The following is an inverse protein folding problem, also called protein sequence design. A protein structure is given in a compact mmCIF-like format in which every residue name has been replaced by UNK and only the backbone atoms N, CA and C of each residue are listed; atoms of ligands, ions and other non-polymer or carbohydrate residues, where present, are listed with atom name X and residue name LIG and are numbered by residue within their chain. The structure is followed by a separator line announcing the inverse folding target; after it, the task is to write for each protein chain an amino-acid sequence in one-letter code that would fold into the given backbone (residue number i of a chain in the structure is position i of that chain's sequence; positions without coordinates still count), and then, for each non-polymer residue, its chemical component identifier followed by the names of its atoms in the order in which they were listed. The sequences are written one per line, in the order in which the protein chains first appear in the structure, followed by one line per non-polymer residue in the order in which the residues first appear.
data_IF_216155190708
#
_entry.id   IF_216155190708
#
_cell.length_a   1.000
_cell.length_b   1.000
_cell.length_c   1.000
_cell.angle_alpha   90.00
_cell.angle_beta   90.00
_cell.angle_gamma   90.00
#
_symmetry.space_group_name_H-M   'P 1'
#
loop_
_entity.id
_entity.type
_entity.pdbx_description
1 polymer ?
#
# COMPACT_ATOMS: atom_id res chain seq x y z
N UNK A 1 -18.44 -16.15 -3.50
CA UNK A 1 -19.83 -16.30 -3.93
C UNK A 1 -20.76 -16.11 -3.49
N UNK A 2 -21.99 -15.61 -3.18
CA UNK A 2 -22.90 -15.24 -2.41
C UNK A 2 -24.65 -15.02 -3.31
N UNK A 3 -25.58 -15.57 -2.80
CA UNK A 3 -26.34 -15.60 -3.27
C UNK A 3 -27.36 -14.21 -3.18
N UNK A 4 -27.24 -13.46 -2.23
CA UNK A 4 -27.66 -12.11 -2.54
C UNK A 4 -26.79 -11.14 -1.37
N UNK A 5 -26.75 -10.17 -1.80
CA UNK A 5 -25.31 -8.62 -1.39
C UNK A 5 -26.80 -7.68 -0.54
N UNK A 6 -26.81 -7.46 0.72
CA UNK A 6 -27.86 -6.42 1.40
C UNK A 6 -26.70 -5.50 1.28
N UNK A 7 -26.64 -4.21 1.30
CA UNK A 7 -26.23 -2.44 1.05
C UNK A 7 -26.60 -1.79 2.69
N UNK A 8 -26.08 -1.79 3.28
CA UNK A 8 -26.03 -0.38 4.56
C UNK A 8 -25.45 0.54 4.23
N UNK A 9 -26.20 2.14 4.29
CA UNK A 9 -25.41 2.96 4.11
C UNK A 9 -26.61 4.27 5.72
N UNK A 10 -24.98 4.30 6.16
CA UNK A 10 -25.23 5.15 8.24
C UNK A 10 -26.12 3.76 8.72
N UNK A 11 -25.38 2.72 8.75
CA UNK A 11 -26.66 1.27 8.98
C UNK A 11 -27.94 1.33 8.45
N UNK A 12 -28.51 2.01 7.88
CA UNK A 12 -29.85 1.79 7.16
C UNK A 12 -29.77 0.81 6.04
N UNK A 13 -30.53 -0.29 6.22
CA UNK A 13 -30.30 -0.83 4.55
C UNK A 13 -30.70 -0.16 3.56
N UNK A 14 -30.26 -0.20 2.23
CA UNK A 14 -30.58 1.37 1.55
C UNK A 14 -30.86 0.15 0.00
N UNK A 15 -30.79 -1.81 -0.08
CA UNK A 15 -31.48 -2.42 -1.09
C UNK A 15 -30.54 -3.62 -1.17
N UNK A 16 -30.98 -4.39 -1.89
CA UNK A 16 -30.23 -5.93 -2.17
C UNK A 16 -30.66 -5.92 -3.62
N UNK A 17 -29.33 -6.68 -3.83
CA UNK A 17 -29.12 -7.05 -5.32
C UNK A 17 -28.25 -8.75 -5.10
N UNK A 18 -28.83 -9.27 -6.06
CA UNK A 18 -28.17 -11.04 -6.45
C UNK A 18 -27.19 -10.27 -7.37
N UNK A 19 -26.45 -11.04 -7.52
CA UNK A 19 -24.70 -10.74 -7.58
C UNK A 19 -25.56 -11.49 -9.83
N UNK A 20 -25.06 -10.67 -10.64
CA UNK A 20 -24.74 -10.76 -11.83
C UNK A 20 -23.49 -10.55 -12.58
N UNK A 21 -22.55 -11.87 -13.09
CA UNK A 21 -21.78 -11.69 -13.65
C UNK A 21 -20.51 -11.24 -12.68
N UNK A 22 -21.08 -12.26 -11.23
CA UNK A 22 -20.12 -11.35 -9.97
C UNK A 22 -20.09 -10.37 -9.05
N UNK A 23 -21.21 -9.34 -9.62
CA UNK A 23 -21.10 -8.11 -9.10
C UNK A 23 -22.78 -7.66 -8.73
N UNK A 24 -22.74 -7.59 -7.62
CA UNK A 24 -23.80 -7.15 -6.94
C UNK A 24 -23.77 -5.21 -7.23
N UNK A 25 -24.86 -4.54 -7.75
CA UNK A 25 -25.11 -3.46 -8.10
C UNK A 25 -26.76 -2.30 -7.76
N UNK A 26 -26.30 -1.69 -6.98
CA UNK A 26 -27.48 -0.62 -6.50
C UNK A 26 -27.40 0.69 -6.91
N UNK A 27 -28.04 1.52 -7.10
CA UNK A 27 -27.59 2.95 -7.17
C UNK A 27 -28.01 3.92 -6.17
N UNK A 28 -27.63 4.32 -4.87
CA UNK A 28 -27.80 5.36 -4.01
C UNK A 28 -27.91 6.70 -4.14
N UNK A 29 -28.07 7.38 -3.41
CA UNK A 29 -27.58 8.77 -3.50
C UNK A 29 -26.33 9.20 -2.13
N UNK A 30 -25.68 9.54 -2.85
CA UNK A 30 -24.22 9.44 -2.14
C UNK A 30 -24.59 10.58 -0.66
N UNK A 31 -24.15 9.81 0.56
CA UNK A 31 -24.12 10.71 1.66
C UNK A 31 -23.02 10.41 2.25
N UNK A 32 -21.87 11.41 3.19
CA UNK A 32 -20.83 11.12 4.37
C UNK A 32 -21.10 10.20 4.99
N UNK A 33 -20.11 8.80 5.21
CA UNK A 33 -20.28 8.40 6.21
C UNK A 33 -19.88 6.51 5.88
N UNK A 34 -20.32 5.64 6.34
CA UNK A 34 -20.21 4.42 6.46
C UNK A 34 -20.96 3.75 4.91
N UNK A 35 -20.26 3.24 3.87
CA UNK A 35 -21.35 2.25 2.91
C UNK A 35 -20.31 0.50 3.52
N UNK A 36 -21.38 -0.37 4.01
CA UNK A 36 -21.39 -1.56 4.13
C UNK A 36 -21.81 -2.59 3.21
N UNK A 37 -21.17 -3.66 2.51
CA UNK A 37 -21.59 -4.34 2.11
C UNK A 37 -21.71 -5.89 2.65
N UNK A 38 -22.83 -6.36 2.98
CA UNK A 38 -23.13 -7.46 3.51
C UNK A 38 -23.30 -9.42 2.31
N UNK A 39 -22.81 -9.66 2.43
CA UNK A 39 -23.16 -10.88 1.79
C UNK A 39 -23.95 -12.13 2.10
N UNK A 40 -24.67 -12.56 1.47
CA UNK A 40 -25.61 -13.68 2.35
C UNK A 40 -25.28 -15.05 1.04
N UNK A 41 -25.50 -16.25 2.29
CA UNK A 41 -25.50 -17.68 1.53
C UNK A 41 -26.68 -18.43 2.09
N UNK A 42 -27.74 -18.87 1.33
CA UNK A 42 -28.76 -19.58 1.73
C UNK A 42 -29.59 -18.88 2.99
N UNK A 43 -29.62 -17.60 2.88
CA UNK A 43 -30.33 -16.58 3.57
C UNK A 43 -29.83 -15.94 5.23
N UNK A 44 -28.26 -16.73 5.57
CA UNK A 44 -27.41 -16.65 6.43
C UNK A 44 -26.19 -15.12 6.33
N UNK A 45 -26.27 -14.79 6.76
CA UNK A 45 -24.88 -12.94 6.77
C UNK A 45 -23.54 -13.86 6.83
N UNK A 46 -23.11 -13.81 5.67
CA UNK A 46 -21.99 -14.80 5.59
C UNK A 46 -20.42 -14.13 5.48
N UNK A 47 -20.34 -12.65 5.03
CA UNK A 47 -19.21 -11.77 4.92
C UNK A 47 -19.99 -10.36 4.56
N UNK A 48 -19.07 -9.45 5.78
CA UNK A 48 -19.30 -7.84 4.72
C UNK A 48 -18.18 -7.34 5.25
N UNK A 49 -17.90 -6.05 3.97
CA UNK A 49 -16.75 -5.24 3.48
C UNK A 49 -17.45 -3.88 3.80
N UNK A 50 -16.25 -3.05 4.39
CA UNK A 50 -17.58 -1.78 4.41
C UNK A 50 -16.46 -0.44 3.41
N UNK A 51 -17.08 0.54 2.89
CA UNK A 51 -16.07 2.12 2.79
C UNK A 51 -16.84 3.13 3.70
N UNK A 52 -15.56 3.27 4.39
CA UNK A 52 -15.97 4.77 5.19
C UNK A 52 -15.60 6.16 3.99
N UNK A 53 -15.91 7.43 4.34
CA UNK A 53 -15.76 8.45 3.87
C UNK A 53 -14.48 9.19 4.88
N UNK A 54 -13.29 9.38 4.02
CA UNK A 54 -12.47 9.71 4.52
C UNK A 54 -11.92 11.03 4.42
N UNK A 55 -11.36 11.84 5.59
CA UNK A 55 -11.17 12.93 5.57
C UNK A 55 -9.99 13.62 4.74
N UNK A 56 -9.59 14.80 4.51
CA UNK A 56 -8.23 15.42 4.12
C UNK A 56 -7.09 14.37 4.58
N UNK A 57 -5.91 14.66 3.47
CA UNK A 57 -4.55 13.77 4.24
C UNK A 57 -4.19 14.54 5.93
N UNK A 58 -3.73 13.96 6.80
CA UNK A 58 -3.46 14.87 7.82
C UNK A 58 -1.50 13.71 8.10
N UNK A 59 -1.14 12.65 7.49
CA UNK A 59 -0.33 12.16 7.81
C UNK A 59 0.04 11.10 6.31
N UNK A 60 1.66 11.23 6.46
CA UNK A 60 1.87 9.45 5.32
C UNK A 60 2.38 8.73 6.70
N UNK A 61 1.58 7.43 6.02
CA UNK A 61 2.32 6.34 6.56
C UNK A 61 2.77 5.67 5.12
N UNK A 62 4.24 5.07 5.76
CA UNK A 62 5.47 3.84 5.27
C UNK A 62 5.06 2.95 5.64
N UNK A 63 4.95 1.61 4.50
CA UNK A 63 4.71 0.44 5.13
C UNK A 63 5.33 -0.25 4.12
N UNK A 64 6.82 -0.92 5.04
CA UNK A 64 7.32 -2.06 4.00
C UNK A 64 6.94 -3.23 4.03
N UNK A 65 6.86 -3.99 2.86
CA UNK A 65 6.49 -5.15 3.00
C UNK A 65 7.79 -6.02 3.71
N UNK A 66 8.95 -5.98 3.83
CA UNK A 66 9.82 -6.62 4.31
C UNK A 66 10.99 -5.30 5.34
N UNK A 67 10.79 -5.67 6.36
CA UNK A 67 12.06 -4.70 7.11
C UNK A 67 12.84 -5.06 7.29
N UNK A 68 13.67 -6.35 6.34
CA UNK A 68 14.90 -6.86 6.09
C UNK A 68 15.07 -7.41 5.18
N UNK A 69 16.24 -6.83 4.25
CA UNK A 69 16.62 -7.37 3.33
C UNK A 69 18.38 -8.43 3.39
N UNK A 70 18.74 -8.19 1.81
CA UNK A 70 20.43 -8.99 2.09
C UNK A 70 21.13 -8.06 1.46
N UNK A 71 22.18 -7.49 2.12
CA UNK A 71 23.23 -6.71 1.64
C UNK A 71 24.04 -7.62 0.33
N UNK A 72 23.13 -7.68 -0.51
CA UNK A 72 23.95 -8.51 -1.74
C UNK A 72 24.20 -7.34 -2.90
N UNK A 73 23.31 -6.33 -2.81
CA UNK A 73 23.80 -5.40 -3.82
C UNK A 73 22.70 -5.31 -4.94
N UNK A 74 21.51 -5.89 -4.84
CA UNK A 74 20.60 -6.73 -5.31
C UNK A 74 19.21 -6.88 -4.77
N UNK A 75 19.26 -7.23 -3.41
CA UNK A 75 17.58 -7.28 -2.99
C UNK A 75 17.43 -6.38 -2.85
N UNK A 76 15.89 -6.51 -2.96
CA UNK A 76 14.91 -4.75 -2.81
C UNK A 76 13.95 -5.15 -1.69
N UNK A 77 13.65 -3.94 -1.15
CA UNK A 77 12.48 -4.13 -0.49
C UNK A 77 11.28 -2.52 -0.74
N UNK A 78 10.07 -3.21 -0.54
CA UNK A 78 9.23 -2.74 -1.38
C UNK A 78 8.53 -1.63 -0.30
N UNK A 79 8.39 -0.22 -0.08
CA UNK A 79 7.83 0.50 0.80
C UNK A 79 6.72 1.15 0.28
N UNK A 80 5.45 0.85 0.37
CA UNK A 80 4.42 1.46 0.44
C UNK A 80 4.07 3.08 1.12
N UNK A 81 3.47 3.90 0.44
CA UNK A 81 3.62 5.00 0.84
C UNK A 81 2.51 5.63 0.67
N UNK A 82 1.08 5.85 1.77
CA UNK A 82 -0.04 6.45 1.62
C UNK A 82 0.04 7.30 2.23
N UNK A 83 -1.13 8.46 1.84
CA UNK A 83 -1.66 9.01 2.35
C UNK A 83 -2.49 8.69 3.61
N UNK A 84 -3.47 9.27 4.83
CA UNK A 84 -4.17 8.92 5.79
C UNK A 84 -4.90 10.30 6.15
N UNK A 85 -5.43 10.25 6.63
CA UNK A 85 -6.66 10.87 6.70
C UNK A 85 -6.11 10.65 9.31
N UNK A 86 -6.93 11.77 9.43
CA UNK A 86 -6.31 12.00 11.31
C UNK A 86 -6.78 10.48 12.10
N UNK A 87 -8.14 9.82 11.85
CA UNK A 87 -8.06 8.96 11.98
C UNK A 87 -7.64 7.85 11.42
N UNK A 88 -6.80 7.80 10.72
CA UNK A 88 -5.53 7.08 9.89
C UNK A 88 -5.99 5.73 8.77
N UNK A 89 -7.47 6.38 7.90
CA UNK A 89 -7.82 5.43 7.01
C UNK A 89 -7.12 6.28 5.48
N UNK A 90 -7.15 5.15 4.87
CA UNK A 90 -6.36 5.42 3.49
C UNK A 90 -7.18 6.58 2.98
N UNK A 91 -6.42 8.13 2.67
CA UNK A 91 -7.50 8.55 1.46
C UNK A 91 -7.23 8.74 0.32
N UNK A 92 -8.23 8.31 -0.40
CA UNK A 92 -8.10 7.67 -1.95
C UNK A 92 -8.60 9.30 -2.91
N UNK A 93 -9.10 10.05 -2.00
CA UNK A 93 -9.40 11.26 -3.05
C UNK A 93 -8.74 12.05 -3.24
N UNK A 94 -7.69 11.70 -2.68
CA UNK A 94 -6.29 13.57 -2.50
C UNK A 94 -5.17 12.98 -2.84
N UNK A 95 -4.58 13.59 -3.81
CA UNK A 95 -3.32 13.01 -4.29
C UNK A 95 -1.70 14.53 -4.51
N UNK A 96 -1.31 13.80 -3.70
CA UNK A 96 0.03 14.45 -3.56
C UNK A 96 1.23 14.42 -4.17
N UNK A 97 2.62 15.61 -4.83
CA UNK A 97 3.67 15.24 -5.13
C UNK A 97 4.22 14.82 -3.88
N UNK A 98 5.13 13.69 -3.04
CA UNK A 98 5.79 12.94 -2.61
C UNK A 98 7.18 13.38 -3.11
N UNK A 99 7.89 13.80 -2.02
CA UNK A 99 9.94 13.64 -1.96
C UNK A 99 10.45 12.30 -1.54
N UNK A 100 11.42 11.98 -1.78
CA UNK A 100 11.23 10.41 -1.10
C UNK A 100 13.33 10.68 -0.98
N UNK A 101 13.98 10.23 -0.12
CA UNK A 101 15.26 10.76 0.07
C UNK A 101 15.56 8.99 1.12
N UNK A 102 16.60 8.87 0.19
CA UNK A 102 17.12 6.99 0.97
C UNK A 102 18.51 7.37 1.18
N UNK A 103 19.07 7.15 2.76
CA UNK A 103 20.20 7.10 2.91
C UNK A 103 20.83 6.05 3.78
N UNK A 104 21.97 5.49 4.13
CA UNK A 104 22.52 4.69 4.74
C UNK A 104 22.96 3.00 3.41
N UNK A 105 22.74 2.37 4.39
CA UNK A 105 23.36 0.75 3.45
C UNK A 105 22.10 0.26 2.09
N UNK A 106 21.71 1.66 1.50
CA UNK A 106 21.22 1.45 0.20
C UNK A 106 20.64 2.36 -0.56
N UNK A 107 20.43 2.20 -1.41
CA UNK A 107 19.79 3.20 -2.84
C UNK A 107 18.53 3.43 -3.02
N UNK A 108 17.75 4.37 -3.28
CA UNK A 108 16.28 4.22 -4.44
C UNK A 108 16.47 3.90 -5.29
N UNK A 109 16.13 3.05 -6.03
CA UNK A 109 15.53 2.23 -6.81
C UNK A 109 14.76 2.46 -8.11
N UNK A 110 13.79 2.83 -7.39
CA UNK A 110 12.72 3.07 -8.31
C UNK A 110 11.40 4.33 -7.31
N UNK A 111 10.53 5.06 -7.89
CA UNK A 111 9.36 5.45 -7.31
C UNK A 111 8.49 5.87 -7.88
N UNK A 112 7.01 4.79 -7.78
CA UNK A 112 6.05 5.12 -8.82
C UNK A 112 4.64 4.85 -7.74
N UNK A 113 3.57 5.43 -8.57
CA UNK A 113 2.29 5.70 -8.12
C UNK A 113 1.20 4.32 -8.54
N UNK A 114 1.46 3.96 -9.94
CA UNK A 114 0.56 2.77 -10.56
C UNK A 114 -0.43 3.78 -11.14
N UNK A 115 -0.66 5.20 -11.28
CA UNK A 115 -0.95 5.99 -12.56
C UNK A 115 -0.69 5.83 -13.75
N UNK A 116 -1.64 5.31 -14.91
CA UNK A 116 -1.08 4.89 -16.24
C UNK A 116 -1.00 5.78 -16.91
N UNK A 117 -1.00 6.97 -16.86
CA UNK A 117 -1.30 8.36 -17.61
C UNK A 117 -0.61 9.49 -16.65
N UNK A 118 0.71 9.26 -17.03
CA UNK A 118 1.97 10.28 -16.17
C UNK A 118 2.99 10.72 -17.06
N UNK A 119 3.53 11.88 -16.89
CA UNK A 119 4.68 12.27 -17.58
C UNK A 119 5.49 11.84 -16.48
N UNK A 120 5.69 11.74 -15.36
CA UNK A 120 6.72 12.23 -14.23
C UNK A 120 8.10 10.69 -14.62
N UNK A 121 9.14 10.92 -14.45
CA UNK A 121 10.23 10.21 -14.41
C UNK A 121 10.07 9.36 -13.38
N UNK A 122 10.22 8.20 -12.87
CA UNK A 122 10.58 6.74 -11.96
C UNK A 122 11.79 7.50 -10.85
N UNK A 123 13.11 7.81 -11.78
CA UNK A 123 13.91 8.09 -10.49
C UNK A 123 14.33 9.48 -10.35
N UNK A 124 13.60 10.33 -10.17
CA UNK A 124 14.23 12.01 -9.86
C UNK A 124 13.86 11.55 -8.05
N UNK A 125 13.51 11.15 -7.06
CA UNK A 125 13.07 10.94 -5.70
C UNK A 125 11.47 11.73 -5.79
N UNK A 126 11.01 11.90 -6.72
CA UNK A 126 9.43 12.83 -6.28
C UNK A 126 8.47 12.32 -7.51
N UNK A 127 7.23 11.96 -6.78
CA UNK A 127 6.64 11.36 -7.52
C UNK A 127 4.68 11.68 -7.11
N UNK A 128 3.91 12.31 -8.04
CA UNK A 128 2.20 12.64 -7.59
C UNK A 128 1.66 11.23 -6.93
N UNK A 129 1.61 10.99 -5.84
CA UNK A 129 0.62 9.56 -5.68
C UNK A 129 -0.73 9.71 -6.49
N UNK A 130 -1.19 8.28 -6.68
CA UNK A 130 -2.30 7.94 -7.12
C UNK A 130 -3.32 7.33 -6.43
N UNK A 131 -4.56 7.74 -6.34
CA UNK A 131 -5.34 7.30 -5.20
C UNK A 131 -5.15 7.60 -4.13
N UNK A 132 -4.36 8.35 -3.42
CA UNK A 132 -3.65 8.60 -2.18
C UNK A 132 -2.32 7.49 -2.14
N UNK A 133 -1.80 6.90 -2.87
CA UNK A 133 -0.65 5.73 -2.75
C UNK A 133 0.58 5.89 -3.57
N UNK A 134 1.76 5.87 -3.31
CA UNK A 134 2.96 5.50 -4.02
C UNK A 134 3.72 4.71 -3.59
N UNK A 135 4.81 3.96 -4.18
CA UNK A 135 5.70 2.94 -4.04
C UNK A 135 7.04 3.13 -4.23
N UNK A 136 7.76 3.35 -2.72
CA UNK A 136 9.18 3.31 -3.15
C UNK A 136 9.78 1.95 -3.18
N UNK A 137 10.82 1.79 -4.37
CA UNK A 137 11.64 0.43 -4.20
C UNK A 137 12.88 1.07 -3.73
N UNK A 138 13.51 0.36 -2.36
CA UNK A 138 15.12 0.83 -2.62
C UNK A 138 15.55 -0.97 -2.51
N UNK A 139 16.69 -0.81 -3.43
CA UNK A 139 17.51 -1.69 -3.16
C UNK A 139 18.65 -1.99 -2.26
N UNK A 140 19.37 -2.54 -1.46
CA UNK A 140 20.33 -2.68 -1.12
C UNK A 140 21.45 -2.70 -0.83
N UNK A 141 22.28 -1.82 -0.77
CA UNK A 141 24.08 -2.41 -0.92
C UNK A 141 24.87 -3.33 -0.51
N UNK A 142 26.09 -3.34 -0.82
CA UNK A 142 27.11 -4.97 -0.57
C UNK A 142 27.56 -4.63 1.14
N UNK A 143 27.04 -3.50 1.74
CA UNK A 143 27.52 -3.64 3.30
C UNK A 143 26.14 -3.60 4.01
N UNK A 144 26.63 -4.66 5.47
CA UNK A 144 25.18 -4.39 6.20
C UNK A 144 25.12 -3.50 6.62
N UNK A 145 23.94 -3.07 7.32
CA UNK A 145 23.44 -1.90 7.88
C UNK A 145 21.87 -0.80 7.91
N UNK A 146 22.00 -0.04 8.28
CA UNK A 146 20.65 0.99 8.12
C UNK A 146 20.43 1.08 6.96
N UNK A 147 19.08 1.03 6.71
CA UNK A 147 18.44 2.18 4.94
C UNK A 147 17.31 2.96 5.56
N UNK A 148 17.57 4.19 5.59
CA UNK A 148 16.27 5.36 6.23
C UNK A 148 15.85 5.94 5.15
N UNK A 149 14.17 5.55 4.97
CA UNK A 149 13.84 5.84 4.36
C UNK A 149 12.82 7.25 4.39
N UNK A 150 12.98 8.26 4.14
CA UNK A 150 12.62 9.88 4.35
C UNK A 150 11.41 10.41 3.55
N UNK A 151 10.27 10.07 3.84
CA UNK A 151 9.40 11.09 2.45
C UNK A 151 8.69 12.75 3.42
N UNK A 152 8.69 13.70 2.64
CA UNK A 152 7.58 14.03 2.40
C UNK A 152 6.85 14.60 1.44
N UNK A 153 5.93 15.70 2.24
CA UNK A 153 4.48 15.86 1.17
C UNK A 153 4.42 17.42 1.63
N UNK A 154 3.39 18.30 0.48
CA UNK A 154 3.13 19.56 0.79
C UNK A 154 2.13 19.38 1.74
N UNK A 155 2.34 20.19 3.02
CA UNK A 155 0.79 20.04 4.55
C UNK A 155 1.39 18.99 4.97
N UNK A 156 2.11 18.03 4.98
CA UNK A 156 1.97 16.74 5.67
C UNK A 156 3.29 16.65 6.63
N UNK A 157 3.24 16.36 7.77
CA UNK A 157 4.97 16.14 8.73
C UNK A 157 5.38 14.75 7.73
N UNK A 158 6.89 14.97 7.80
CA UNK A 158 7.82 14.56 7.09
C UNK A 158 7.85 13.02 8.10
N UNK A 159 7.41 11.89 7.73
CA UNK A 159 7.81 10.36 7.78
C UNK A 159 8.85 9.66 7.49
N UNK A 160 9.53 8.52 8.29
CA UNK A 160 10.55 7.83 7.98
C UNK A 160 9.99 6.36 8.55
N UNK A 161 11.21 5.58 7.95
CA UNK A 161 10.84 4.30 8.42
C UNK A 161 11.97 3.55 8.03
N UNK A 162 13.01 2.70 8.99
CA UNK A 162 13.96 1.66 8.63
C UNK A 162 13.72 0.23 8.33
N UNK A 163 14.86 0.05 7.03
CA UNK A 163 14.95 -1.14 6.53
C UNK A 163 15.94 -1.32 7.12
N UNK A 164 16.62 -2.85 7.37
CA UNK A 164 18.10 -3.18 7.81
C UNK A 164 17.91 -4.02 6.75
N UNK A 165 19.54 -3.42 6.17
CA UNK A 165 20.13 -4.52 5.09
C UNK A 165 21.11 -5.44 6.08
N UNK A 166 20.55 -6.34 6.05
CA UNK A 166 20.95 -8.27 6.74
C UNK A 166 23.03 -8.23 6.18
N UNK A 167 23.27 -9.37 6.83
CA UNK A 167 24.86 -9.48 6.11
C UNK A 167 23.98 -10.86 5.09
N UNK A 168 24.71 -10.42 4.16
CA UNK A 168 24.78 -12.05 2.57
C UNK A 168 24.91 -12.90 3.37
N UNK A 169 23.75 -14.03 3.21
CA UNK A 169 24.63 -15.05 3.38
C UNK A 169 25.09 -15.78 2.74
N UNK A 170 26.38 -16.17 2.81
CA UNK A 170 26.87 -16.85 1.21
C UNK A 170 26.30 -18.01 0.62
N UNK A 171 25.67 -17.89 -0.76
CA UNK A 171 24.97 -19.32 -1.13
C UNK A 171 26.29 -19.26 -1.90
N UNK A 172 27.29 -19.89 -0.99
CA UNK A 172 28.38 -21.09 -1.29
C UNK A 172 28.20 -22.43 -0.76
N UNK A 173 28.14 -23.26 -1.42
CA UNK A 173 28.54 -24.52 -1.20
C UNK A 173 27.44 -25.03 -0.03
N UNK A 174 26.61 -26.31 -0.06
CA UNK A 174 26.44 -27.84 0.32
C UNK A 174 26.59 -28.46 -0.65
N UNK A 175 27.48 -28.65 -1.74
CA UNK A 175 27.44 -29.53 -2.93
C UNK A 175 27.49 -31.10 -1.97
N UNK A 176 27.02 -31.80 -1.55
CA UNK A 176 27.11 -33.06 -0.38
C UNK A 176 27.99 -33.66 -1.81
N UNK A 177 29.01 -33.76 -2.13
CA UNK A 177 29.76 -35.07 -2.76
C UNK A 177 29.60 -36.13 -1.65
N UNK A 178 28.50 -36.73 -1.78
CA UNK A 178 28.63 -38.29 -1.12
C UNK A 178 29.29 -38.66 -2.64
N UNK A 179 30.41 -39.68 -2.11
CA UNK A 179 31.31 -40.37 -2.71
C UNK A 179 31.94 -41.33 -1.29
N UNK A 180 31.32 -42.50 -1.62
CA UNK A 180 32.23 -43.97 -0.91
C UNK A 180 30.69 -44.57 -0.90
#
# INVERSE_FOLDING_TARGET
DCDEVEFFLNGRSVGKAAPERFIASITIPWEPGTLEAAAFRNGERAVQDRLETTGRPERIALLPEQQRIAADGMDLAFVKIELRDAAGRPVTGDDREVSVTVTGSGVLAGLGSGNPCTPENYGTGRRTTWKGRALAVIRAGKEPGEIRLAVTAEGLPETEVLVEAAPATDAAMVVKTENC
#
